data_IF_920876206014
#
_entry.id   IF_920876206014
#
_cell.length_a   1.000
_cell.length_b   1.000
_cell.length_c   1.000
_cell.angle_alpha   90.00
_cell.angle_beta   90.00
_cell.angle_gamma   90.00
#
_symmetry.space_group_name_H-M   'P 1'
#
loop_
_entity.id
_entity.type
_entity.pdbx_description
1 polymer ?
#
# COMPACT_ATOMS: atom_id res chain seq x y z
N UNK A 1 24.25 9.28 10.23
CA UNK A 1 23.18 10.26 9.34
C UNK A 1 21.59 9.84 9.29
N UNK A 2 21.39 8.56 9.78
CA UNK A 2 19.63 7.68 9.58
C UNK A 2 19.01 8.24 10.67
N UNK A 3 19.77 8.34 12.33
CA UNK A 3 19.08 8.64 13.62
C UNK A 3 18.40 9.97 13.65
N UNK A 4 19.41 11.04 12.87
CA UNK A 4 18.92 12.51 12.53
C UNK A 4 17.62 12.64 11.56
N UNK A 5 17.52 11.71 10.41
CA UNK A 5 17.09 12.11 9.33
C UNK A 5 15.35 11.66 10.22
N UNK A 6 15.43 10.51 10.89
CA UNK A 6 14.18 9.96 11.51
C UNK A 6 13.34 11.16 12.66
N UNK A 7 14.63 11.24 13.33
CA UNK A 7 14.05 12.39 14.42
C UNK A 7 13.54 13.97 13.72
N UNK A 8 14.16 14.55 12.62
CA UNK A 8 13.58 15.30 11.72
C UNK A 8 12.35 15.12 11.22
N UNK A 9 12.07 14.03 10.95
CA UNK A 9 11.02 13.77 9.51
C UNK A 9 9.56 13.80 10.84
N UNK A 10 9.74 12.83 11.59
CA UNK A 10 8.95 12.53 12.64
C UNK A 10 8.40 14.18 13.92
N UNK A 11 9.61 15.27 13.86
CA UNK A 11 9.52 16.73 14.41
C UNK A 11 8.93 17.46 13.61
N UNK A 12 8.91 17.51 12.05
CA UNK A 12 8.43 17.52 10.92
C UNK A 12 7.05 17.49 10.59
N UNK A 13 6.63 16.43 10.59
CA UNK A 13 5.49 15.78 10.82
C UNK A 13 4.61 16.19 11.76
N UNK A 14 4.75 16.53 13.15
CA UNK A 14 4.03 16.65 14.06
C UNK A 14 3.74 18.05 13.93
N UNK A 15 5.03 19.21 13.61
CA UNK A 15 4.71 20.26 13.11
C UNK A 15 3.67 20.63 12.24
N UNK A 16 3.45 19.78 10.87
CA UNK A 16 2.83 19.98 9.49
C UNK A 16 0.96 19.91 10.31
N UNK A 17 1.20 18.81 10.89
CA UNK A 17 -0.21 18.20 11.89
C UNK A 17 -0.34 19.04 12.62
N UNK A 18 -0.13 19.86 13.30
CA UNK A 18 -0.52 20.96 14.13
C UNK A 18 -1.24 21.45 13.70
N UNK A 19 -3.07 21.27 14.73
CA UNK A 19 -3.97 22.15 14.58
C UNK A 19 -4.92 21.57 13.09
N UNK A 20 -4.53 20.55 12.86
CA UNK A 20 -5.05 19.58 11.52
C UNK A 20 -5.77 18.39 12.14
N UNK A 21 -6.99 18.64 12.51
CA UNK A 21 -8.02 17.18 13.09
C UNK A 21 -8.42 16.22 12.21
N UNK A 22 -7.43 14.94 12.53
CA UNK A 22 -7.77 13.79 11.58
C UNK A 22 -7.09 13.92 10.43
N UNK A 23 -6.31 14.78 9.94
CA UNK A 23 -5.51 14.91 9.27
C UNK A 23 -3.89 14.44 9.10
N UNK A 24 -3.82 13.96 9.73
CA UNK A 24 -2.22 13.55 10.10
C UNK A 24 -1.81 12.32 9.31
N UNK A 25 -2.43 11.86 8.53
CA UNK A 25 -2.40 10.36 7.85
C UNK A 25 -1.94 11.00 6.36
N UNK A 26 -2.86 12.03 6.03
CA UNK A 26 -3.07 12.90 4.59
C UNK A 26 -1.61 13.94 4.95
N UNK A 27 -1.35 14.11 5.52
CA UNK A 27 -0.01 15.19 5.67
C UNK A 27 1.43 14.20 5.48
N UNK A 28 1.37 13.37 6.33
CA UNK A 28 2.45 11.83 6.08
C UNK A 28 2.30 11.45 5.17
N UNK A 29 1.48 11.35 3.91
CA UNK A 29 1.36 10.54 2.71
C UNK A 29 1.84 11.74 1.62
N UNK A 30 1.51 12.94 1.99
CA UNK A 30 1.62 13.93 1.13
C UNK A 30 3.04 13.90 1.64
N UNK A 31 3.88 14.04 2.55
CA UNK A 31 5.30 13.87 2.99
C UNK A 31 6.00 13.20 2.15
N UNK A 32 5.54 11.83 2.40
CA UNK A 32 5.80 10.61 1.90
C UNK A 32 6.58 10.59 0.27
N UNK A 33 5.06 10.88 -0.14
CA UNK A 33 4.75 10.93 -1.94
C UNK A 33 5.88 12.17 -2.05
N UNK A 34 6.36 13.56 -1.54
CA UNK A 34 7.03 13.93 -1.90
C UNK A 34 8.57 13.95 -2.18
N UNK A 35 9.05 13.32 -0.85
CA UNK A 35 10.25 12.98 -0.63
C UNK A 35 10.40 11.61 -1.37
N UNK A 36 9.76 10.71 -1.72
CA UNK A 36 9.76 9.69 -3.09
C UNK A 36 9.76 10.17 -4.08
N UNK A 37 9.33 11.48 -4.49
CA UNK A 37 9.48 12.00 -5.43
C UNK A 37 8.23 11.74 -6.68
N UNK A 38 7.24 10.93 -6.12
CA UNK A 38 6.30 10.62 -6.59
C UNK A 38 4.84 12.11 -6.34
N UNK A 39 3.44 11.49 -6.84
CA UNK A 39 2.67 12.76 -7.07
C UNK A 39 1.22 11.56 -5.65
N UNK A 40 0.34 12.88 -5.41
CA UNK A 40 -0.35 12.19 -4.60
C UNK A 40 -1.60 12.68 -5.07
N UNK A 41 -2.69 12.04 -4.86
CA UNK A 41 -4.36 12.33 -5.24
C UNK A 41 -5.01 12.22 -4.32
N UNK A 42 -5.69 13.50 -3.97
CA UNK A 42 -6.29 13.60 -2.54
C UNK A 42 -8.35 13.34 -2.96
N UNK A 43 -8.72 12.29 -2.79
CA UNK A 43 -9.99 12.18 -3.14
C UNK A 43 -11.20 12.91 -2.11
N UNK A 44 -11.81 13.13 -2.08
CA UNK A 44 -12.92 13.44 -0.62
C UNK A 44 -13.71 14.66 -0.90
N UNK A 45 -14.97 15.05 -0.25
CA UNK A 45 -15.97 15.95 -0.38
C UNK A 45 -15.43 17.29 -0.56
N UNK A 46 -16.19 18.28 -1.24
CA UNK A 46 -15.79 19.89 -0.63
C UNK A 46 -15.39 19.99 1.07
N UNK A 47 -14.76 21.08 0.96
CA UNK A 47 -14.34 21.59 2.69
C UNK A 47 -14.05 20.61 3.75
N UNK A 48 -13.71 18.94 3.45
CA UNK A 48 -12.19 18.64 4.36
C UNK A 48 -11.12 18.83 4.42
N UNK A 49 -10.66 20.16 3.69
CA UNK A 49 -9.56 20.46 3.87
C UNK A 49 -8.09 20.35 3.13
N UNK A 50 -8.64 19.38 1.79
CA UNK A 50 -7.73 18.82 0.47
C UNK A 50 -6.08 20.20 0.70
N UNK A 51 -6.85 21.36 0.27
CA UNK A 51 -5.85 22.38 -0.30
C UNK A 51 -5.11 22.66 1.00
N UNK A 52 -5.70 22.72 2.48
CA UNK A 52 -5.00 23.19 3.62
C UNK A 52 -3.44 21.69 3.80
N UNK A 53 -4.29 20.39 3.76
CA UNK A 53 -3.30 19.71 3.19
C UNK A 53 -2.10 19.67 2.55
N UNK A 54 -2.12 20.52 1.31
CA UNK A 54 -1.46 20.94 0.33
C UNK A 54 -0.52 22.05 0.64
N UNK A 55 -1.28 23.65 1.40
CA UNK A 55 -0.56 24.40 1.85
C UNK A 55 0.36 23.94 2.94
N UNK A 56 0.32 23.54 3.95
CA UNK A 56 1.09 22.65 5.14
C UNK A 56 2.26 22.15 4.27
N UNK A 57 1.95 21.01 3.52
CA UNK A 57 3.17 20.33 2.96
C UNK A 57 4.56 21.12 2.23
N UNK A 58 3.87 22.26 1.79
CA UNK A 58 5.05 23.58 1.51
C UNK A 58 5.54 24.05 2.01
N UNK A 59 5.42 23.81 3.42
CA UNK A 59 6.03 24.16 4.74
C UNK A 59 7.17 23.32 4.77
N UNK A 60 6.84 22.09 4.61
CA UNK A 60 7.98 21.32 4.75
C UNK A 60 9.55 21.22 3.80
N UNK A 61 9.35 22.29 3.16
CA UNK A 61 10.21 22.46 2.32
C UNK A 61 11.39 23.75 2.22
N UNK A 62 12.44 23.71 2.02
CA UNK A 62 12.72 25.29 2.37
C UNK A 62 13.04 25.98 1.24
N UNK A 63 12.51 27.22 1.42
CA UNK A 63 12.16 28.31 0.42
C UNK A 63 11.48 28.00 -1.05
N UNK A 64 10.42 26.95 -0.41
CA UNK A 64 9.27 26.30 -1.46
C UNK A 64 8.49 27.02 -2.40
N UNK A 65 8.79 27.53 -3.31
CA UNK A 65 7.67 28.58 -4.74
C UNK A 65 6.45 27.47 -4.63
N UNK A 66 5.32 28.17 -4.25
CA UNK A 66 3.88 27.15 -4.49
C UNK A 66 3.36 27.83 -5.36
N UNK A 67 2.59 26.73 -6.30
CA UNK A 67 1.34 27.07 -7.38
C UNK A 67 0.59 26.22 -6.85
N UNK A 68 -0.99 27.34 -6.99
CA UNK A 68 -1.90 26.19 -6.68
C UNK A 68 -3.19 27.31 -7.61
N UNK A 69 -4.17 25.81 -7.87
CA UNK A 69 -4.79 26.29 -9.14
C UNK A 69 -6.33 25.61 -8.53
N UNK A 70 -7.11 26.10 -9.09
CA UNK A 70 -8.53 25.49 -9.22
C UNK A 70 -9.15 24.82 -10.44
N UNK A 71 -9.34 23.90 -11.29
CA UNK A 71 -9.54 23.75 -12.85
C UNK A 71 -10.91 23.81 -12.52
N UNK A 72 -11.45 24.33 -13.97
CA UNK A 72 -12.33 24.16 -14.55
C UNK A 72 -12.15 24.09 -15.75
N UNK A 73 -13.62 23.81 -16.72
CA UNK A 73 -14.03 23.78 -17.74
C UNK A 73 -13.42 24.90 -18.91
N UNK A 74 -13.25 26.04 -18.56
CA UNK A 74 -12.64 26.76 -19.01
C UNK A 74 -11.28 27.87 -18.99
N UNK A 75 -10.66 26.35 -17.94
CA UNK A 75 -9.34 26.76 -17.93
C UNK A 75 -8.56 26.52 -18.83
N UNK A 76 -7.41 27.40 -18.85
CA UNK A 76 -6.04 27.52 -20.36
C UNK A 76 -4.94 27.17 -19.38
N UNK A 77 -4.39 27.10 -20.78
CA UNK A 77 -2.91 26.55 -20.67
C UNK A 77 -1.98 27.97 -20.42
N UNK A 78 -2.50 28.82 -20.17
CA UNK A 78 -1.72 30.20 -20.00
C UNK A 78 -1.95 30.76 -18.79
N UNK A 79 -2.90 30.15 -18.01
CA UNK A 79 -3.03 30.18 -16.56
C UNK A 79 -2.57 29.23 -15.69
N UNK A 80 -2.10 28.13 -16.06
CA UNK A 80 -1.26 27.49 -15.36
C UNK A 80 0.14 27.29 -15.92
N UNK A 81 0.52 26.98 -16.87
CA UNK A 81 2.09 27.18 -17.29
C UNK A 81 2.31 28.66 -17.92
N UNK A 82 1.81 29.76 -17.38
CA UNK A 82 2.38 31.21 -18.09
C UNK A 82 1.83 31.35 -19.98
N UNK A 83 1.31 33.01 -19.74
CA UNK A 83 0.91 33.35 -21.16
C UNK A 83 2.19 33.50 -21.73
N UNK A 84 1.98 33.47 -23.50
CA UNK A 84 3.08 33.72 -24.14
C UNK A 84 3.60 34.98 -24.14
N UNK A 85 4.84 34.89 -23.78
CA UNK A 85 5.31 36.50 -24.44
C UNK A 85 5.91 36.84 -25.01
N UNK A 86 4.71 38.63 -25.66
CA UNK A 86 4.69 38.95 -26.91
C UNK A 86 5.93 39.65 -27.14
N UNK A 87 6.68 39.60 -26.19
CA UNK A 87 8.18 40.56 -26.65
C UNK A 87 8.76 39.32 -27.51
N UNK A 88 9.10 38.34 -27.17
CA UNK A 88 9.50 36.90 -27.63
C UNK A 88 9.63 36.66 -28.93
N UNK A 89 8.55 36.68 -28.73
CA UNK A 89 7.03 36.14 -30.41
C UNK A 89 7.26 37.38 -31.51
N UNK A 90 7.57 38.88 -30.77
CA UNK A 90 7.69 40.01 -31.66
C UNK A 90 9.20 39.94 -32.71
N UNK A 91 10.21 39.79 -31.53
CA UNK A 91 11.58 39.73 -31.52
C UNK A 91 12.55 38.94 -32.37
N UNK A 92 11.95 37.87 -31.47
CA UNK A 92 12.69 36.34 -31.55
C UNK A 92 12.18 35.76 -32.58
N UNK A 93 10.82 35.83 -32.81
CA UNK A 93 9.71 34.61 -33.91
C UNK A 93 9.77 33.16 -32.86
N UNK A 94 9.95 33.91 -32.00
CA UNK A 94 10.05 32.44 -30.46
C UNK A 94 8.76 32.32 -30.07
N UNK A 95 7.78 31.10 -30.01
CA UNK A 95 6.58 30.51 -28.89
C UNK A 95 7.05 30.47 -27.60
N UNK A 96 7.31 31.24 -26.78
CA UNK A 96 7.76 31.06 -25.32
C UNK A 96 7.06 31.43 -24.38
N UNK A 97 6.49 30.87 -23.23
CA UNK A 97 5.94 31.03 -22.49
C UNK A 97 6.89 32.53 -21.42
N UNK A 98 5.87 32.81 -20.54
CA UNK A 98 6.48 33.70 -19.05
C UNK A 98 5.92 32.62 -18.15
N UNK A 99 7.21 32.28 -17.60
CA UNK A 99 6.85 30.65 -16.23
C UNK A 99 6.87 31.41 -14.90
N UNK A 100 7.60 32.43 -14.96
CA UNK A 100 7.63 32.93 -13.24
C UNK A 100 6.39 33.08 -12.49
N UNK A 101 6.18 32.34 -11.28
CA UNK A 101 4.90 32.60 -10.77
C UNK A 101 4.18 31.48 -10.98
N UNK A 102 4.60 30.29 -12.03
CA UNK A 102 3.64 29.56 -12.78
C UNK A 102 4.03 28.08 -12.33
N UNK A 103 3.13 26.85 -12.84
CA UNK A 103 3.44 25.61 -12.36
C UNK A 103 5.46 25.43 -12.87
N UNK A 104 5.64 25.62 -14.14
CA UNK A 104 6.50 25.73 -14.08
C UNK A 104 7.84 26.31 -13.55
N UNK A 105 7.72 26.77 -12.60
CA UNK A 105 8.42 27.24 -11.63
C UNK A 105 8.44 27.22 -10.06
N UNK A 106 7.15 26.25 -9.94
CA UNK A 106 6.91 25.62 -8.32
C UNK A 106 7.59 24.91 -8.27
N UNK A 107 7.77 24.78 -7.13
CA UNK A 107 8.43 23.77 -6.15
C UNK A 107 7.47 22.62 -5.37
N UNK A 108 6.09 23.40 -5.20
CA UNK A 108 5.17 22.09 -4.48
C UNK A 108 4.07 22.95 -6.02
N UNK A 109 2.96 22.10 -5.94
CA UNK A 109 2.45 21.78 -6.93
C UNK A 109 0.71 21.62 -6.57
N UNK A 110 -0.45 22.74 -5.89
CA UNK A 110 -1.71 21.54 -5.94
C UNK A 110 -3.19 22.10 -7.05
N UNK A 111 -3.39 21.45 -7.81
CA UNK A 111 -4.54 21.43 -8.77
C UNK A 111 -5.64 20.77 -7.85
N UNK A 112 -6.69 21.53 -7.66
CA UNK A 112 -8.40 20.83 -7.15
C UNK A 112 -8.69 20.74 -8.46
N UNK A 113 -9.44 20.05 -8.15
CA UNK A 113 -10.39 19.91 -10.00
C UNK A 113 -10.21 18.89 -10.70
N UNK A 114 -8.83 18.14 -10.72
CA UNK A 114 -8.06 17.85 -11.70
C UNK A 114 -8.59 17.94 -13.17
N UNK A 115 -9.65 16.87 -13.13
CA UNK A 115 -10.70 15.92 -14.05
C UNK A 115 -11.06 17.16 -14.58
N UNK A 116 -11.57 18.60 -14.89
CA UNK A 116 -11.89 19.58 -14.99
C UNK A 116 -11.15 19.65 -15.97
N UNK A 117 -9.52 19.67 -16.00
CA UNK A 117 -9.16 20.32 -16.61
C UNK A 117 -9.35 20.01 -18.43
N UNK A 118 -8.69 20.74 -19.45
CA UNK A 118 -9.14 20.41 -20.61
C UNK A 118 -8.11 19.56 -21.41
N UNK A 119 -8.23 18.76 -22.17
CA UNK A 119 -7.49 17.86 -23.04
C UNK A 119 -5.87 18.58 -23.19
N UNK A 120 -5.84 19.44 -23.45
CA UNK A 120 -4.90 20.36 -23.92
C UNK A 120 -3.30 20.64 -22.56
N UNK A 121 -4.39 21.01 -21.07
CA UNK A 121 -3.98 20.92 -20.05
C UNK A 121 -3.28 19.52 -19.51
N UNK A 122 -4.59 18.46 -19.39
CA UNK A 122 -4.07 17.20 -19.16
C UNK A 122 -2.60 17.03 -19.98
N UNK A 123 -2.40 16.75 -21.34
CA UNK A 123 -1.08 16.27 -21.85
C UNK A 123 0.04 17.47 -21.88
N UNK A 124 -0.32 18.44 -21.17
CA UNK A 124 1.09 19.25 -20.74
C UNK A 124 1.25 18.67 -19.63
N UNK A 125 0.14 18.33 -18.34
CA UNK A 125 0.05 17.97 -17.28
C UNK A 125 1.05 16.29 -17.20
N UNK A 126 0.65 15.66 -18.02
CA UNK A 126 1.21 14.02 -18.21
C UNK A 126 2.79 14.21 -18.49
N UNK A 127 3.56 15.16 -19.48
CA UNK A 127 4.60 15.17 -19.61
C UNK A 127 5.66 15.55 -18.19
N UNK A 128 5.00 16.78 -17.67
CA UNK A 128 5.35 17.52 -16.10
C UNK A 128 5.28 16.66 -15.21
N UNK A 129 4.55 15.91 -15.02
CA UNK A 129 4.52 14.79 -13.70
C UNK A 129 5.16 13.75 -14.33
N UNK A 130 5.96 12.95 -15.28
CA UNK A 130 6.54 12.04 -15.99
C UNK A 130 8.01 11.94 -15.51
N UNK A 131 8.20 13.53 -16.66
CA UNK A 131 9.67 13.52 -16.72
C UNK A 131 10.02 15.06 -15.86
N UNK A 132 9.65 15.40 -15.61
CA UNK A 132 9.21 16.97 -14.47
C UNK A 132 10.04 17.77 -15.34
N UNK A 133 10.01 17.65 -16.98
CA UNK A 133 10.43 18.85 -17.43
C UNK A 133 8.83 19.66 -18.27
N UNK A 134 8.99 20.95 -18.71
CA UNK A 134 8.12 21.28 -18.94
C UNK A 134 8.67 21.83 -20.84
N UNK A 135 8.11 21.68 -22.18
CA UNK A 135 8.62 22.09 -22.91
C UNK A 135 8.60 23.52 -23.39
N UNK A 136 9.25 24.96 -23.16
CA UNK A 136 9.10 26.20 -23.24
C UNK A 136 9.52 26.79 -24.79
N UNK A 137 8.96 26.48 -26.01
CA UNK A 137 9.24 27.14 -27.52
C UNK A 137 9.89 25.73 -28.24
N UNK A 138 11.26 25.75 -28.46
CA UNK A 138 11.95 25.18 -28.81
C UNK A 138 13.09 24.10 -27.28
N UNK A 139 12.73 24.70 -25.90
CA UNK A 139 14.08 24.66 -25.03
C UNK A 139 12.85 23.53 -24.13
N UNK A 140 13.29 22.30 -23.60
CA UNK A 140 13.00 21.58 -22.38
C UNK A 140 13.31 21.84 -21.36
N UNK A 141 12.71 22.76 -20.62
CA UNK A 141 13.22 23.04 -18.95
C UNK A 141 12.98 22.35 -17.98
N UNK A 142 13.85 21.73 -17.19
CA UNK A 142 13.44 21.05 -16.01
C UNK A 142 12.17 21.51 -14.92
N UNK A 143 11.94 21.11 -14.71
CA UNK A 143 10.89 21.05 -13.35
C UNK A 143 11.67 21.13 -11.94
N UNK A 144 11.24 22.17 -11.22
CA UNK A 144 11.62 22.51 -9.70
C UNK A 144 11.22 21.27 -8.64
N UNK A 145 9.96 20.79 -9.42
CA UNK A 145 8.87 20.18 -8.95
C UNK A 145 9.62 19.01 -7.82
N UNK A 146 9.17 19.43 -6.15
CA UNK A 146 9.48 18.10 -5.38
C UNK A 146 8.32 17.96 -5.09
N UNK A 147 7.14 18.11 -5.11
CA UNK A 147 5.67 17.53 -4.72
C UNK A 147 4.66 18.00 -6.00
N UNK A 148 3.53 16.82 -6.29
CA UNK A 148 2.27 17.43 -6.87
C UNK A 148 1.31 16.75 -6.22
N UNK A 149 0.30 17.48 -5.90
CA UNK A 149 -0.95 17.19 -4.99
C UNK A 149 -1.84 17.97 -6.10
N UNK A 150 -2.30 16.74 -6.37
CA UNK A 150 -4.26 16.76 -7.01
C UNK A 150 -5.16 16.55 -6.16
N UNK A 151 -6.35 16.88 -6.46
CA UNK A 151 -6.98 16.85 -5.60
C UNK A 151 -8.72 16.76 -6.70
N UNK A 152 -9.97 16.06 -6.20
CA UNK A 152 -10.83 16.39 -6.68
C UNK A 152 -12.41 15.62 -5.59
N UNK A 153 -13.48 15.68 -5.80
CA UNK A 153 -14.66 15.32 -5.04
C UNK A 153 -14.67 13.75 -5.86
N UNK A 154 -14.70 13.89 -7.30
CA UNK A 154 -14.81 12.74 -8.65
C UNK A 154 -13.87 11.66 -8.76
N UNK A 155 -13.58 10.66 -9.11
CA UNK A 155 -12.60 9.77 -9.87
C UNK A 155 -12.73 10.28 -11.09
N UNK A 156 -11.62 10.19 -11.96
CA UNK A 156 -12.05 10.24 -13.33
C UNK A 156 -12.94 9.48 -14.51
N UNK A 157 -13.71 9.59 -14.94
CA UNK A 157 -14.92 9.44 -15.58
C UNK A 157 -13.76 8.21 -16.50
N UNK A 158 -14.40 7.36 -16.70
CA UNK A 158 -14.28 5.82 -17.76
C UNK A 158 -14.57 6.31 -19.05
N UNK A 159 -12.91 5.96 -20.18
CA UNK A 159 -13.49 6.35 -21.48
C UNK A 159 -12.98 7.84 -22.16
N UNK A 160 -12.81 8.71 -20.75
CA UNK A 160 -12.64 10.04 -21.16
C UNK A 160 -11.15 10.47 -21.26
N UNK A 161 -10.74 9.01 -21.44
CA UNK A 161 -8.71 9.51 -22.07
C UNK A 161 -7.74 9.85 -20.73
N UNK A 162 -8.75 10.10 -19.92
CA UNK A 162 -7.91 10.27 -18.25
C UNK A 162 -7.39 9.25 -17.58
N UNK A 163 -7.07 7.99 -17.88
CA UNK A 163 -6.56 6.73 -16.95
C UNK A 163 -5.31 7.42 -17.24
N UNK A 164 -4.22 7.98 -18.59
CA UNK A 164 -3.19 8.05 -18.60
C UNK A 164 -2.66 8.82 -17.30
N UNK A 165 -3.18 9.91 -17.00
CA UNK A 165 -2.96 10.97 -16.13
C UNK A 165 -3.25 10.50 -14.92
N UNK A 166 -4.42 9.44 -14.73
CA UNK A 166 -4.35 8.84 -13.56
C UNK A 166 -3.58 7.99 -12.47
N UNK A 167 -2.87 6.87 -13.61
CA UNK A 167 -2.03 6.18 -13.86
C UNK A 167 -0.50 6.94 -13.20
N UNK A 168 -0.54 8.31 -13.16
CA UNK A 168 0.51 9.32 -12.67
C UNK A 168 0.50 9.34 -10.79
N UNK A 169 -0.62 9.60 -10.52
CA UNK A 169 -0.88 10.05 -9.12
C UNK A 169 -0.48 8.54 -8.28
N UNK A 170 0.63 8.02 -7.85
CA UNK A 170 0.57 6.54 -7.26
C UNK A 170 0.19 6.29 -5.89
N UNK A 171 0.04 7.68 -5.03
CA UNK A 171 -0.44 7.45 -3.89
C UNK A 171 -1.44 8.29 -4.10
N UNK A 172 -2.59 7.52 -3.75
CA UNK A 172 -4.17 8.07 -3.66
C UNK A 172 -5.09 7.70 -1.78
N UNK A 173 -5.37 8.98 -1.79
CA UNK A 173 -5.90 8.95 -0.30
C UNK A 173 -7.16 9.35 -0.27
N UNK A 174 -8.01 8.90 0.64
CA UNK A 174 -9.76 9.18 0.95
C UNK A 174 -9.81 10.49 2.11
N UNK A 175 -10.51 11.47 1.70
CA UNK A 175 -9.92 12.73 2.86
C UNK A 175 -11.50 12.87 3.21
N UNK A 176 -11.50 11.93 4.24
CA UNK A 176 -12.84 11.70 5.31
C UNK A 176 -13.19 12.81 5.90
N UNK A 177 -14.96 13.24 6.10
CA UNK A 177 -15.00 14.53 6.87
C UNK A 177 -14.45 13.66 8.63
N UNK A 178 -14.19 15.17 9.53
CA UNK A 178 -13.84 14.39 11.19
C UNK A 178 -15.12 13.66 11.41
N UNK A 179 -14.70 12.50 11.97
CA UNK A 179 -15.26 11.21 12.53
C UNK A 179 -15.55 11.32 14.21
N UNK A 180 -14.49 12.16 14.70
CA UNK A 180 -14.18 11.92 16.04
C UNK A 180 -15.26 13.07 16.63
N UNK A 181 -15.86 12.76 17.32
CA UNK A 181 -16.83 13.65 18.51
C UNK A 181 -16.39 14.92 18.60
N UNK A 182 -14.89 14.61 19.74
CA UNK A 182 -14.30 15.67 20.49
C UNK A 182 -13.58 16.32 19.39
N UNK A 183 -13.32 16.19 18.41
CA UNK A 183 -12.35 16.83 17.31
C UNK A 183 -13.23 17.59 16.48
N UNK A 184 -14.66 16.98 16.14
CA UNK A 184 -15.96 18.12 15.63
C UNK A 184 -16.32 18.89 16.92
N UNK A 185 -16.40 18.74 17.93
CA UNK A 185 -16.76 19.96 18.93
C UNK A 185 -15.69 20.77 19.41
N UNK A 186 -14.23 20.47 18.99
CA UNK A 186 -12.72 21.12 18.90
C UNK A 186 -13.19 22.37 17.70
N UNK A 187 -13.37 21.99 16.48
CA UNK A 187 -13.33 22.35 15.26
C UNK A 187 -14.71 23.65 15.63
N UNK A 188 -16.04 23.47 16.24
CA UNK A 188 -16.88 23.88 16.50
C UNK A 188 -16.66 25.08 17.45
N UNK A 189 -15.97 24.78 18.51
CA UNK A 189 -16.06 26.05 19.48
C UNK A 189 -14.39 26.93 19.07
N UNK A 190 -13.74 26.56 18.45
CA UNK A 190 -12.22 27.27 18.10
C UNK A 190 -11.29 26.92 19.08
N UNK A 191 -11.46 25.74 19.51
CA UNK A 191 -10.53 25.13 20.54
C UNK A 191 -9.09 24.15 19.56
N UNK A 192 -9.64 24.22 18.19
CA UNK A 192 -8.56 23.20 17.21
C UNK A 192 -7.05 24.36 17.71
N UNK A 193 -6.25 23.36 17.96
CA UNK A 193 -5.09 23.79 18.03
C UNK A 193 -4.61 25.43 16.67
N UNK A 194 -3.85 25.76 17.18
CA UNK A 194 -3.58 26.81 16.62
C UNK A 194 -2.45 26.16 15.40
N UNK A 195 -1.96 26.76 14.36
CA UNK A 195 -1.04 25.58 13.62
C UNK A 195 0.10 27.18 14.09
N UNK A 196 1.16 25.83 15.02
CA UNK A 196 2.91 26.48 15.44
C UNK A 196 3.32 26.84 14.00
N UNK A 197 4.29 27.84 14.06
CA UNK A 197 4.96 27.40 13.28
C UNK A 197 6.03 26.95 13.15
N UNK A 198 6.35 26.13 12.23
CA UNK A 198 7.52 25.60 11.65
C UNK A 198 8.79 25.84 11.93
N UNK A 199 9.65 25.52 13.20
CA UNK A 199 11.21 25.52 13.48
C UNK A 199 11.93 25.87 11.68
N UNK A 200 12.97 26.87 11.95
CA UNK A 200 13.85 27.25 10.80
C UNK A 200 14.42 25.74 10.12
N UNK A 201 15.01 24.86 11.44
CA UNK A 201 15.93 24.08 11.08
C UNK A 201 14.84 22.79 10.08
N UNK A 202 13.66 22.57 10.25
CA UNK A 202 12.76 21.60 10.11
C UNK A 202 12.61 21.31 8.42
N UNK A 203 12.43 22.03 7.56
CA UNK A 203 12.38 22.35 6.27
C UNK A 203 13.38 21.41 5.63
N UNK A 204 13.09 20.62 5.07
CA UNK A 204 13.90 20.02 4.52
C UNK A 204 14.65 20.62 2.87
N UNK A 205 15.71 20.71 3.10
CA UNK A 205 16.56 21.60 1.87
C UNK A 205 16.35 20.91 0.48
N UNK A 206 17.15 21.38 -0.75
CA UNK A 206 17.44 21.02 -1.72
C UNK A 206 18.20 19.46 -1.83
N UNK A 207 19.43 19.91 -0.86
CA UNK A 207 20.50 19.07 -1.10
C UNK A 207 20.25 17.88 -0.21
N UNK A 208 19.78 17.71 1.05
CA UNK A 208 18.70 16.73 1.76
C UNK A 208 17.42 16.13 1.20
N UNK A 209 16.50 16.70 0.03
CA UNK A 209 16.32 16.09 -0.91
C UNK A 209 16.91 15.28 -1.89
N UNK A 210 17.90 15.45 -2.54
CA UNK A 210 18.86 15.21 -3.56
C UNK A 210 19.51 13.76 -2.70
N UNK A 211 19.50 14.09 -1.56
CA UNK A 211 20.69 13.01 -0.53
C UNK A 211 19.25 11.54 -0.49
N UNK A 212 18.57 12.02 -0.18
CA UNK A 212 17.56 11.32 0.41
C UNK A 212 17.21 10.39 -1.44
N UNK A 213 16.53 11.03 -2.23
CA UNK A 213 16.84 10.22 -3.24
C UNK A 213 18.04 9.51 -3.95
N UNK A 214 18.98 9.62 -3.54
CA UNK A 214 20.25 9.09 -3.80
C UNK A 214 20.80 7.49 -3.09
N UNK A 215 20.37 8.29 -1.53
CA UNK A 215 20.49 6.71 -0.71
C UNK A 215 19.04 5.78 -0.63
N UNK A 216 17.60 6.28 -1.12
CA UNK A 216 16.89 5.85 -1.53
C UNK A 216 17.04 4.18 -2.42
N UNK A 217 17.97 4.04 -3.15
CA UNK A 217 17.94 3.17 -3.85
C UNK A 217 18.88 1.74 -3.22
N UNK A 218 19.71 2.39 -2.26
CA UNK A 218 20.57 1.37 -1.11
C UNK A 218 19.89 0.82 -0.18
N UNK A 219 18.61 1.32 0.23
CA UNK A 219 17.39 0.31 0.85
C UNK A 219 17.37 -0.67 0.51
N UNK A 220 17.25 -1.89 0.97
CA UNK A 220 17.31 -3.14 0.82
C UNK A 220 15.70 -3.74 0.83
N UNK A 221 15.31 -4.49 -0.06
CA UNK A 221 14.30 -4.97 -0.14
C UNK A 221 14.09 -6.49 0.52
N UNK A 222 13.83 -6.79 1.31
CA UNK A 222 14.12 -8.21 1.47
C UNK A 222 13.34 -9.24 0.85
N UNK A 223 13.85 -10.54 0.86
CA UNK A 223 13.30 -11.39 0.11
C UNK A 223 11.77 -11.90 0.14
N UNK A 224 11.32 -12.08 1.85
CA UNK A 224 10.09 -12.20 2.29
C UNK A 224 9.33 -11.20 1.78
N UNK A 225 9.07 -9.93 1.45
CA UNK A 225 8.71 -8.70 0.95
C UNK A 225 8.85 -9.01 -0.73
N UNK A 226 9.53 -9.55 -1.14
CA UNK A 226 9.78 -9.33 -2.46
C UNK A 226 8.67 -10.58 -2.84
N UNK A 227 8.56 -11.28 -2.50
CA UNK A 227 7.71 -12.61 -2.29
C UNK A 227 5.83 -12.35 -1.99
N UNK A 228 5.96 -11.44 -0.91
CA UNK A 228 4.83 -10.44 -0.55
C UNK A 228 3.84 -10.20 -2.13
N UNK A 229 5.06 -9.10 -2.19
CA UNK A 229 4.37 -8.40 -3.32
C UNK A 229 4.47 -8.81 -4.66
N UNK A 230 5.49 -10.07 -5.37
CA UNK A 230 5.17 -11.00 -6.00
C UNK A 230 3.59 -11.38 -5.85
N UNK A 231 3.19 -11.73 -5.04
CA UNK A 231 2.24 -12.57 -4.87
C UNK A 231 0.96 -11.82 -5.13
N UNK A 232 0.88 -10.78 -4.22
CA UNK A 232 0.06 -9.44 -4.93
C UNK A 232 -0.39 -9.22 -6.57
N UNK A 233 1.26 -8.90 -7.02
CA UNK A 233 0.96 -8.86 -8.28
C UNK A 233 0.65 -10.03 -9.21
N UNK A 234 0.72 -11.31 -8.90
CA UNK A 234 -0.04 -12.28 -9.70
C UNK A 234 -0.96 -12.41 -9.72
N UNK A 235 -1.69 -11.88 -8.16
CA UNK A 235 -3.58 -12.02 -7.70
C UNK A 235 -4.03 -10.83 -9.14
N UNK A 236 -3.23 -9.62 -9.00
CA UNK A 236 -3.79 -8.33 -9.89
C UNK A 236 -3.80 -8.63 -11.96
N UNK A 237 -2.70 -9.18 -11.71
CA UNK A 237 -2.37 -9.67 -13.37
C UNK A 237 -2.85 -10.70 -14.01
N UNK A 238 -3.68 -11.53 -13.18
CA UNK A 238 -5.02 -12.66 -13.68
C UNK A 238 -5.80 -11.93 -14.85
N UNK A 239 -6.44 -10.91 -14.27
CA UNK A 239 -7.18 -10.09 -14.71
C UNK A 239 -6.90 -10.07 -16.58
N UNK A 240 -5.63 -9.89 -17.12
CA UNK A 240 -5.46 -9.96 -18.42
C UNK A 240 -5.75 -10.92 -18.92
N UNK A 241 -5.90 -11.83 -18.72
CA UNK A 241 -5.69 -13.29 -19.01
C UNK A 241 -7.36 -13.83 -19.00
N UNK A 242 -7.76 -13.68 -18.13
CA UNK A 242 -9.40 -14.51 -17.86
C UNK A 242 -10.44 -13.42 -18.93
N UNK A 243 -11.17 -13.85 -19.19
CA UNK A 243 -12.21 -14.39 -20.14
C UNK A 243 -13.27 -12.89 -19.71
N UNK A 244 -13.85 -12.14 -20.13
CA UNK A 244 -14.40 -11.24 -19.98
C UNK A 244 -16.19 -11.67 -19.86
N UNK A 245 -16.60 -12.86 -19.51
CA UNK A 245 -17.78 -13.08 -20.21
C UNK A 245 -18.68 -13.88 -18.70
N UNK A 246 -17.85 -14.11 -17.15
CA UNK A 246 -17.85 -14.81 -16.60
C UNK A 246 -18.62 -14.27 -14.55
N UNK A 247 -17.97 -13.08 -14.75
CA UNK A 247 -18.15 -12.58 -13.16
C UNK A 247 -18.47 -11.11 -12.84
N UNK A 248 -19.38 -11.35 -12.52
CA UNK A 248 -19.76 -9.99 -11.69
C UNK A 248 -19.16 -9.14 -10.97
N UNK A 249 -17.94 -9.68 -10.48
CA UNK A 249 -16.85 -9.14 -9.75
C UNK A 249 -16.05 -8.19 -10.30
N UNK A 250 -16.03 -8.13 -11.42
CA UNK A 250 -14.60 -7.21 -12.20
C UNK A 250 -14.46 -6.38 -12.02
N UNK A 251 -15.19 -5.13 -11.08
CA UNK A 251 -14.77 -3.98 -11.14
C UNK A 251 -14.11 -4.12 -9.73
N UNK A 252 -14.59 -4.89 -8.97
CA UNK A 252 -13.37 -4.57 -7.70
C UNK A 252 -12.36 -5.32 -7.47
N UNK A 253 -11.25 -5.60 -8.93
CA UNK A 253 -9.99 -5.86 -8.40
C UNK A 253 -9.58 -4.97 -9.04
N UNK A 254 -8.31 -4.26 -8.91
CA UNK A 254 -7.69 -3.10 -9.41
C UNK A 254 -6.29 -3.80 -10.65
N UNK A 255 -5.99 -2.80 -11.62
CA UNK A 255 -5.35 -3.29 -12.31
C UNK A 255 -4.00 -2.40 -12.19
N UNK A 256 -2.68 -3.11 -12.10
CA UNK A 256 -1.53 -2.59 -11.45
C UNK A 256 -0.11 -2.45 -12.40
N UNK A 257 -0.10 -1.30 -13.17
CA UNK A 257 1.48 -1.67 -14.56
C UNK A 257 2.32 -1.56 -13.34
N UNK A 258 3.70 -2.51 -14.21
CA UNK A 258 4.69 -2.59 -14.10
C UNK A 258 5.33 -1.89 -13.94
N UNK A 259 5.67 -0.34 -14.01
CA UNK A 259 6.02 0.72 -14.34
C UNK A 259 5.34 1.29 -12.92
N UNK A 260 3.72 1.32 -12.28
CA UNK A 260 3.39 1.59 -11.04
C UNK A 260 3.96 0.66 -9.99
N UNK A 261 4.26 -0.70 -9.92
CA UNK A 261 5.49 -1.73 -9.28
C UNK A 261 6.63 -1.08 -9.07
N UNK A 262 6.92 -1.03 -9.50
CA UNK A 262 8.59 -0.06 -9.94
C UNK A 262 8.35 1.09 -8.60
N UNK A 263 7.89 2.27 -9.10
CA UNK A 263 7.19 2.83 -8.01
C UNK A 263 7.23 3.08 -6.67
N UNK A 264 6.01 1.99 -6.37
CA UNK A 264 5.66 1.23 -5.16
C UNK A 264 7.20 1.09 -4.35
N UNK A 265 7.80 -0.14 -5.42
CA UNK A 265 9.49 -0.32 -4.58
C UNK A 265 10.11 1.04 -4.19
N UNK A 266 9.86 2.19 -4.78
CA UNK A 266 10.80 3.28 -4.21
C UNK A 266 10.16 3.86 -3.30
N UNK A 267 9.09 3.99 -3.54
CA UNK A 267 8.33 4.69 -2.05
C UNK A 267 8.09 3.49 -0.95
N UNK A 268 8.23 2.33 -1.07
CA UNK A 268 8.64 1.71 0.16
C UNK A 268 9.90 1.91 0.84
N UNK A 269 10.80 2.00 0.01
CA UNK A 269 12.11 2.30 0.20
C UNK A 269 12.35 3.64 0.90
N UNK A 270 12.02 4.45 0.35
CA UNK A 270 11.82 6.29 1.29
C UNK A 270 11.02 5.76 2.08
N UNK A 271 9.61 5.21 2.75
CA UNK A 271 9.73 5.01 3.89
C UNK A 271 10.42 4.45 5.03
N UNK A 272 11.31 3.07 4.14
CA UNK A 272 12.08 2.74 5.47
C UNK A 272 13.04 3.94 5.84
N UNK A 273 14.08 4.36 4.87
CA UNK A 273 14.76 5.84 4.73
C UNK A 273 14.49 6.68 6.04
N UNK A 274 13.17 7.26 5.74
CA UNK A 274 12.19 8.38 6.93
C UNK A 274 12.62 8.03 7.99
N UNK A 275 11.74 6.74 8.08
CA UNK A 275 11.68 5.65 9.87
C UNK A 275 13.66 5.74 9.72
N UNK A 276 14.75 5.67 9.27
CA UNK A 276 15.62 5.54 9.94
C UNK A 276 16.35 3.89 10.05
N UNK A 277 15.77 3.68 8.21
CA UNK A 277 15.71 1.46 8.53
C UNK A 277 17.01 1.23 7.45
N UNK A 278 17.50 0.45 7.37
CA UNK A 278 18.43 -0.05 5.48
C UNK A 278 17.52 -0.60 5.22
N UNK A 279 16.50 -1.48 5.25
CA UNK A 279 15.51 -1.87 4.72
C UNK A 279 14.38 -1.62 5.36
N UNK A 280 13.72 -2.26 4.11
CA UNK A 280 11.80 -2.39 3.94
C UNK A 280 11.44 -3.42 5.31
N UNK A 281 10.44 -3.08 5.69
CA UNK A 281 9.69 -4.40 6.96
C UNK A 281 8.40 -4.20 6.57
N UNK A 282 7.68 -5.16 7.20
CA UNK A 282 6.18 -5.24 7.02
C UNK A 282 5.30 -4.04 7.25
N UNK A 283 5.73 -3.13 8.16
CA UNK A 283 5.05 -1.75 8.65
C UNK A 283 4.94 -0.76 7.13
N UNK A 284 5.57 -1.01 6.24
CA UNK A 284 5.58 -0.56 4.97
C UNK A 284 4.83 -1.03 3.77
N UNK A 285 4.41 -2.40 4.28
CA UNK A 285 3.77 -3.23 3.25
C UNK A 285 2.24 -2.26 3.66
N UNK A 286 1.87 -1.99 4.66
CA UNK A 286 0.98 -1.74 4.87
C UNK A 286 0.14 -0.35 4.09
N UNK A 287 1.38 0.36 3.45
CA UNK A 287 1.19 1.65 2.30
C UNK A 287 0.93 0.97 1.18
N UNK A 288 0.67 0.14 0.56
CA UNK A 288 0.29 -0.38 -0.30
C UNK A 288 -1.58 0.15 -0.66
N UNK A 289 -2.18 -0.06 0.41
CA UNK A 289 -3.42 -0.03 0.71
C UNK A 289 -3.94 1.47 0.08
N UNK A 290 -3.06 2.71 0.20
CA UNK A 290 -3.05 3.64 -0.75
C UNK A 290 -2.51 3.96 -2.14
N UNK A 291 -1.89 2.94 -2.47
CA UNK A 291 -1.00 2.39 -3.87
C UNK A 291 -1.85 1.68 -4.93
N UNK A 292 -2.60 0.93 -4.73
CA UNK A 292 -2.98 -0.85 -5.64
C UNK A 292 -4.67 -0.25 -6.10
N UNK A 293 -5.85 0.55 -5.47
CA UNK A 293 -6.65 0.88 -5.87
C UNK A 293 -6.92 1.81 -7.21
N UNK A 294 -7.71 1.85 -7.93
CA UNK A 294 -8.16 2.52 -9.38
C UNK A 294 -9.14 3.36 -9.00
N UNK A 295 -10.21 2.44 -8.14
CA UNK A 295 -11.96 3.34 -7.39
C UNK A 295 -11.83 3.10 -6.28
N UNK A 296 -12.59 3.94 -5.62
CA UNK A 296 -12.78 3.64 -3.87
C UNK A 296 -13.67 2.49 -4.10
N UNK A 297 -14.48 1.88 -5.11
CA UNK A 297 -15.08 0.53 -4.64
C UNK A 297 -13.94 -0.31 -4.07
N UNK A 298 -12.86 -0.89 -4.93
CA UNK A 298 -11.51 -1.42 -4.69
C UNK A 298 -11.15 -1.59 -3.33
N UNK A 299 -11.13 -0.45 -2.93
CA UNK A 299 -10.27 -0.53 -1.09
C UNK A 299 -10.43 -1.53 -0.53
N UNK A 300 -11.94 -1.80 -0.10
CA UNK A 300 -12.04 -3.23 0.77
C UNK A 300 -11.42 -4.29 0.34
N UNK A 301 -11.49 -4.66 -0.54
CA UNK A 301 -10.55 -5.68 -1.47
C UNK A 301 -9.30 -6.14 -1.32
N UNK A 302 -8.47 -4.27 -1.75
CA UNK A 302 -7.79 -4.30 -1.44
C UNK A 302 -6.70 -4.36 -0.21
N UNK A 303 -7.23 -4.62 0.63
CA UNK A 303 -7.04 -4.31 2.13
C UNK A 303 -7.36 -5.50 2.44
N UNK A 304 -8.16 -6.50 2.30
CA UNK A 304 -8.36 -8.04 2.71
C UNK A 304 -7.13 -8.46 2.05
N UNK A 305 -7.14 -8.67 0.58
CA UNK A 305 -5.96 -8.88 -0.29
C UNK A 305 -4.58 -8.85 0.43
N UNK A 306 -3.92 -7.53 0.95
CA UNK A 306 -2.73 -7.35 1.83
C UNK A 306 -2.94 -8.02 2.95
N UNK A 307 -3.71 -7.58 4.23
CA UNK A 307 -4.16 -8.67 5.42
C UNK A 307 -4.21 -10.28 5.26
N UNK A 308 -4.71 -10.88 4.10
CA UNK A 308 -4.51 -12.30 3.60
C UNK A 308 -2.97 -12.41 3.36
N UNK A 309 -2.29 -11.84 2.44
CA UNK A 309 -0.89 -12.13 2.13
C UNK A 309 -0.02 -11.92 3.10
N UNK A 310 0.04 -10.90 3.85
CA UNK A 310 0.24 -10.65 5.07
C UNK A 310 0.34 -11.78 6.62
N UNK A 311 -0.35 -12.27 6.38
CA UNK A 311 -1.00 -13.14 7.46
C UNK A 311 -0.07 -14.62 6.73
N UNK A 312 -0.20 -14.78 5.36
CA UNK A 312 0.46 -16.08 4.69
C UNK A 312 1.96 -15.71 4.80
N UNK A 313 2.62 -14.79 4.60
CA UNK A 313 3.94 -14.48 4.98
C UNK A 313 4.42 -14.80 6.07
N UNK A 314 4.20 -14.15 7.38
CA UNK A 314 3.93 -13.95 8.71
C UNK A 314 4.18 -15.44 9.45
N UNK A 315 3.02 -16.48 8.89
CA UNK A 315 2.95 -17.82 8.97
C UNK A 315 3.85 -18.66 8.65
N UNK A 316 4.44 -18.02 7.68
CA UNK A 316 5.50 -18.65 6.52
C UNK A 316 6.79 -19.39 7.58
N UNK A 317 7.29 -20.50 8.15
CA UNK A 317 7.76 -21.03 8.70
C UNK A 317 7.74 -21.01 10.16
N UNK A 318 6.28 -21.00 10.54
CA UNK A 318 5.45 -21.32 12.07
C UNK A 318 5.30 -22.65 12.01
N UNK A 319 4.67 -23.04 10.94
CA UNK A 319 3.76 -24.32 10.70
C UNK A 319 4.61 -25.19 9.59
N UNK A 320 5.73 -26.68 10.60
CA UNK A 320 6.17 -27.50 9.81
C UNK A 320 6.25 -28.63 10.39
N UNK A 321 5.48 -29.64 9.56
CA UNK A 321 5.52 -30.91 9.77
C UNK A 321 6.60 -31.64 9.69
N UNK A 322 6.95 -32.25 10.69
CA UNK A 322 8.66 -33.79 10.69
C UNK A 322 8.38 -34.59 10.25
N UNK A 323 8.72 -35.06 8.95
CA UNK A 323 8.33 -35.57 7.93
C UNK A 323 8.61 -37.46 8.99
N UNK A 324 10.05 -37.36 9.78
CA UNK A 324 9.76 -38.59 10.12
C UNK A 324 8.73 -39.08 11.41
N UNK A 325 7.78 -37.71 11.81
CA UNK A 325 6.90 -38.52 12.51
C UNK A 325 5.29 -38.98 12.21
N UNK A 326 5.26 -38.79 11.09
CA UNK A 326 4.22 -39.07 9.94
C UNK A 326 4.13 -40.93 9.79
N UNK A 327 3.37 -41.74 9.91
CA UNK A 327 3.37 -42.91 8.94
C UNK A 327 2.69 -43.11 7.80
N UNK A 328 3.67 -43.50 6.79
CA UNK A 328 2.87 -43.61 5.35
C UNK A 328 1.44 -44.66 5.32
N UNK A 329 0.58 -43.93 5.23
CA UNK A 329 -0.90 -44.94 4.81
C UNK A 329 -0.32 -46.36 4.57
N UNK A 330 -0.74 -47.49 4.28
CA UNK A 330 -0.45 -49.03 3.66
C UNK A 330 -1.44 -48.78 3.08
N UNK A 331 -1.42 -48.36 1.63
CA UNK A 331 -2.58 -49.02 0.58
C UNK A 331 -2.55 -47.97 -0.42
N UNK A 332 -2.07 -48.73 -1.78
CA UNK A 332 -2.37 -48.27 -2.99
C UNK A 332 -2.49 -47.09 -3.29
N UNK A 333 -1.48 -46.41 -3.83
CA UNK A 333 -1.77 -45.36 -4.90
C UNK A 333 -2.00 -43.76 -4.68
N UNK A 334 -2.30 -43.45 -2.89
CA UNK A 334 -2.51 -42.55 -2.36
C UNK A 334 -1.38 -42.04 -1.41
N UNK A 335 -1.44 -40.75 -1.71
CA UNK A 335 -0.60 -39.47 -1.25
C UNK A 335 -1.44 -39.11 0.51
N UNK A 336 -1.72 -40.32 1.13
CA UNK A 336 -2.57 -40.41 2.21
C UNK A 336 -1.24 -40.87 3.46
N UNK A 337 -1.30 -39.91 4.66
CA UNK A 337 -0.68 -40.29 5.47
C UNK A 337 -1.43 -40.67 7.16
N UNK A 338 -0.57 -41.10 7.81
CA UNK A 338 -1.45 -41.71 9.38
C UNK A 338 -0.56 -41.05 10.11
N UNK A 339 -1.26 -40.13 11.46
CA UNK A 339 -1.04 -39.69 12.47
C UNK A 339 -1.15 -40.37 13.86
N UNK A 340 -0.76 -40.32 14.87
CA UNK A 340 -0.38 -41.14 15.78
C UNK A 340 -1.20 -41.60 16.39
N UNK A 341 -2.44 -41.00 16.42
CA UNK A 341 -4.22 -40.93 17.10
C UNK A 341 -4.88 -42.16 15.93
N UNK A 342 -4.15 -42.26 14.63
CA UNK A 342 -4.94 -42.87 13.81
C UNK A 342 -5.49 -42.42 12.62
N UNK A 343 -5.67 -41.27 12.61
CA UNK A 343 -6.12 -40.25 11.37
C UNK A 343 -5.54 -39.87 10.31
N UNK A 344 -6.08 -40.18 9.38
CA UNK A 344 -5.56 -40.36 7.46
C UNK A 344 -5.65 -38.63 7.53
N UNK A 345 -4.50 -38.13 7.02
CA UNK A 345 -4.36 -36.91 6.47
C UNK A 345 -3.74 -36.99 4.61
N UNK A 346 -4.07 -35.94 4.36
CA UNK A 346 -3.25 -35.86 3.49
C UNK A 346 -1.96 -34.37 3.14
N UNK A 347 -0.97 -35.13 2.91
CA UNK A 347 0.49 -33.89 2.53
C UNK A 347 0.47 -33.12 1.52
N UNK A 348 0.70 -31.88 1.83
CA UNK A 348 1.03 -30.85 0.98
C UNK A 348 2.33 -29.96 1.50
N UNK A 349 2.74 -29.30 0.29
CA UNK A 349 4.23 -28.16 0.79
C UNK A 349 3.18 -26.86 0.31
N UNK A 350 3.31 -26.33 1.62
CA UNK A 350 2.87 -24.05 1.05
C UNK A 350 4.25 -23.86 2.17
N UNK A 351 4.61 -22.67 0.41
CA UNK A 351 5.76 -21.98 1.14
C UNK A 351 6.99 -22.82 1.72
N UNK A 352 7.51 -23.84 1.59
CA UNK A 352 9.17 -24.82 1.40
C UNK A 352 8.45 -25.02 3.00
N UNK A 353 7.15 -25.36 3.81
CA UNK A 353 6.59 -26.28 4.81
C UNK A 353 5.46 -27.36 4.48
N UNK A 354 5.76 -28.36 5.33
CA UNK A 354 4.85 -29.15 5.21
C UNK A 354 3.68 -29.09 5.85
N UNK A 355 2.25 -29.10 5.22
CA UNK A 355 0.87 -29.12 5.67
C UNK A 355 0.39 -30.33 5.39
N UNK A 356 -0.56 -30.58 6.56
CA UNK A 356 -1.05 -31.82 6.83
C UNK A 356 -2.41 -31.67 6.35
N UNK A 357 -3.57 -31.67 5.87
CA UNK A 357 -5.30 -31.66 5.83
C UNK A 357 -6.07 -33.29 6.11
N UNK A 358 -6.72 -33.22 7.21
CA UNK A 358 -7.42 -34.63 6.93
C UNK A 358 -8.24 -35.11 5.70
N UNK A 359 -7.96 -36.16 5.57
CA UNK A 359 -8.53 -36.80 4.38
C UNK A 359 -10.39 -36.23 4.73
N UNK A 360 -11.11 -36.80 5.83
CA UNK A 360 -12.59 -36.43 5.61
C UNK A 360 -12.49 -35.06 5.25
N UNK A 361 -11.75 -33.54 5.88
CA UNK A 361 -11.76 -32.58 5.45
C UNK A 361 -11.84 -32.28 3.91
N UNK A 362 -10.61 -32.87 3.40
CA UNK A 362 -9.81 -32.86 1.87
C UNK A 362 -11.14 -33.17 1.01
N UNK A 363 -12.14 -34.13 1.33
CA UNK A 363 -13.07 -34.51 0.59
C UNK A 363 -14.62 -33.35 0.95
N UNK A 364 -14.55 -32.62 1.87
CA UNK A 364 -15.67 -31.78 2.31
C UNK A 364 -14.52 -30.48 0.83
N UNK A 365 -13.70 -29.96 0.92
CA UNK A 365 -13.08 -29.25 -0.14
C UNK A 365 -13.25 -29.40 -1.49
N UNK A 366 -13.41 -30.65 -2.06
CA UNK A 366 -14.14 -31.06 -3.11
C UNK A 366 -15.74 -30.20 -3.69
N UNK A 367 -16.13 -29.89 -2.70
CA UNK A 367 -17.72 -29.34 -2.81
C UNK A 367 -17.39 -27.69 -2.83
N UNK A 368 -16.26 -26.72 -2.85
CA UNK A 368 -16.24 -25.25 -2.66
C UNK A 368 -15.37 -25.10 -1.76
N UNK A 369 -15.38 -23.89 -1.74
CA UNK A 369 -14.34 -23.27 -0.57
C UNK A 369 -14.68 -22.93 0.86
N UNK A 370 -14.06 -23.14 1.71
CA UNK A 370 -14.65 -23.09 3.25
C UNK A 370 -13.53 -22.16 3.40
N UNK A 371 -13.70 -21.82 5.18
CA UNK A 371 -12.78 -20.97 5.92
C UNK A 371 -11.53 -22.29 6.65
N UNK A 372 -10.51 -21.87 6.74
CA UNK A 372 -9.62 -22.58 7.04
C UNK A 372 -8.76 -21.99 8.56
N UNK A 373 -8.47 -22.56 8.99
CA UNK A 373 -7.04 -22.53 10.21
C UNK A 373 -6.21 -23.72 10.30
N UNK A 374 -5.14 -22.77 10.69
CA UNK A 374 -3.91 -24.04 11.23
C UNK A 374 -4.18 -24.52 12.53
N UNK A 375 -4.18 -25.63 12.80
CA UNK A 375 -3.96 -26.51 13.83
C UNK A 375 -2.63 -27.15 14.03
N UNK A 376 -2.97 -28.08 15.46
CA UNK A 376 -1.36 -28.87 15.76
C UNK A 376 -1.09 -29.07 14.76
N UNK A 377 0.43 -29.51 14.71
CA UNK A 377 0.95 -30.19 14.17
C UNK A 377 1.39 -29.94 12.61
N UNK A 378 0.92 -28.84 12.42
CA UNK A 378 1.16 -28.52 10.41
C UNK A 378 0.10 -29.23 10.20
N UNK A 379 -1.58 -28.90 10.83
CA UNK A 379 -2.31 -29.92 10.41
C UNK A 379 -3.46 -28.20 10.06
N UNK A 380 -4.09 -28.48 9.18
CA UNK A 380 -5.28 -27.89 8.77
C UNK A 380 -6.35 -28.02 9.39
N UNK A 381 -7.09 -27.14 10.06
CA UNK A 381 -8.82 -27.26 10.05
C UNK A 381 -9.65 -26.41 9.08
N UNK A 382 -10.73 -27.12 9.10
CA UNK A 382 -11.69 -26.32 8.24
C UNK A 382 -12.55 -25.53 9.37
N UNK A 383 -13.32 -24.48 8.84
CA UNK A 383 -14.18 -23.92 9.92
C UNK A 383 -15.32 -23.92 9.41
N UNK A 384 -16.74 -23.88 9.81
CA UNK A 384 -17.90 -23.39 9.71
C UNK A 384 -18.71 -22.03 8.86
N UNK A 385 -17.18 -21.49 9.19
CA UNK A 385 -17.59 -19.95 8.77
C UNK A 385 -16.37 -19.30 8.48
N UNK A 386 -16.14 -17.71 8.82
CA UNK A 386 -14.75 -17.22 8.13
C UNK A 386 -13.44 -18.38 8.58
N UNK A 387 -12.68 -18.14 8.14
CA UNK A 387 -11.71 -18.69 8.76
C UNK A 387 -9.95 -17.83 8.75
N UNK A 388 -8.81 -18.00 9.19
CA UNK A 388 -7.83 -17.43 9.21
C UNK A 388 -7.34 -17.25 7.50
N UNK A 389 -7.75 -18.46 6.66
CA UNK A 389 -7.72 -18.57 5.22
C UNK A 389 -8.78 -18.83 4.32
N UNK A 390 -9.09 -18.52 3.41
CA UNK A 390 -10.13 -19.35 2.39
C UNK A 390 -9.20 -20.54 1.68
N UNK A 391 -9.94 -21.29 1.82
CA UNK A 391 -9.21 -23.22 1.44
C UNK A 391 -10.06 -24.02 0.77
N UNK A 392 -9.79 -24.63 -0.47
CA UNK A 392 -10.07 -25.43 -1.49
C UNK A 392 -9.64 -26.42 -2.31
N UNK A 393 -10.05 -27.44 -2.65
CA UNK A 393 -9.90 -28.19 -3.82
C UNK A 393 -10.52 -28.30 -4.39
N UNK A 394 -9.89 -26.95 -6.07
CA UNK A 394 -10.68 -27.19 -7.33
C UNK A 394 -10.27 -28.06 -8.43
N UNK A 395 -9.03 -28.78 -7.65
CA UNK A 395 -8.87 -30.22 -8.70
C UNK A 395 -8.89 -31.00 -7.72
N UNK A 396 -8.75 -31.78 -8.47
CA UNK A 396 -8.21 -33.52 -8.03
C UNK A 396 -6.69 -33.62 -7.61
N UNK A 397 -6.43 -34.07 -6.06
CA UNK A 397 -4.95 -33.44 -5.89
C UNK A 397 -4.53 -32.24 -5.46
N UNK A 398 -4.92 -31.65 -5.63
CA UNK A 398 -4.45 -30.45 -5.14
C UNK A 398 -5.29 -29.55 -3.62
N UNK A 399 -4.61 -28.49 -3.18
CA UNK A 399 -5.27 -27.82 -1.58
C UNK A 399 -5.13 -26.78 -2.54
N UNK A 400 -5.61 -25.63 -2.38
CA UNK A 400 -5.76 -24.33 -2.42
C UNK A 400 -5.99 -23.65 -1.09
N UNK A 401 -4.95 -23.18 -0.79
CA UNK A 401 -5.31 -22.07 0.40
C UNK A 401 -4.90 -20.30 -0.69
N UNK A 402 -5.89 -19.66 -0.17
CA UNK A 402 -6.08 -18.31 -0.60
C UNK A 402 -6.07 -18.52 -2.21
N UNK A 403 -5.08 -17.74 -3.11
CA UNK A 403 -5.30 -17.91 -4.41
C UNK A 403 -4.45 -18.98 -4.76
N UNK A 404 -3.32 -19.57 -4.10
CA UNK A 404 -2.52 -20.20 -4.47
C UNK A 404 -2.95 -21.68 -4.01
N UNK A 405 -2.39 -22.73 -5.17
CA UNK A 405 -2.84 -24.18 -5.73
C UNK A 405 -1.47 -25.06 -5.22
N UNK A 406 -1.67 -25.94 -3.99
CA UNK A 406 -0.45 -27.16 -3.86
C UNK A 406 -0.97 -28.00 -4.40
N UNK A 407 0.31 -29.00 -5.21
CA UNK A 407 -0.10 -30.39 -5.04
C UNK A 407 -0.19 -31.12 -3.88
N UNK A 408 -0.73 -32.15 -3.67
CA UNK A 408 -1.01 -33.31 -2.51
C UNK A 408 0.56 -34.10 -2.74
N UNK A 409 1.61 -34.25 -1.60
CA UNK A 409 2.70 -35.07 -2.11
C UNK A 409 1.94 -36.80 -2.13
N UNK A 410 2.65 -37.33 -3.14
CA UNK A 410 2.74 -38.72 -3.07
C UNK A 410 3.44 -39.45 -2.71
N UNK A 411 4.17 -39.42 -2.08
CA UNK A 411 5.37 -39.66 -0.95
C UNK A 411 5.62 -39.22 -0.06
N UNK A 412 6.05 -40.17 1.31
CA UNK A 412 6.62 -39.60 2.59
C UNK A 412 6.20 -40.57 3.87
N UNK A 413 7.05 -40.54 4.25
CA UNK A 413 6.71 -40.77 6.24
C UNK A 413 7.13 -39.99 7.22
N UNK A 414 6.15 -39.88 7.86
CA UNK A 414 6.23 -38.72 9.14
C UNK A 414 5.69 -39.93 10.31
N UNK A 415 5.88 -39.51 11.71
CA UNK A 415 6.46 -39.70 12.74
C UNK A 415 5.52 -38.60 13.67
N UNK A 416 4.42 -39.07 15.04
CA UNK A 416 3.61 -38.20 15.51
C UNK A 416 4.68 -37.29 16.47
N UNK A 417 4.07 -36.39 17.40
CA UNK A 417 4.42 -35.37 17.81
C UNK A 417 3.95 -35.09 19.64
N UNK A 418 4.84 -34.84 20.47
CA UNK A 418 4.26 -34.32 21.41
C UNK A 418 3.84 -33.05 21.88
N UNK A 419 2.73 -32.68 22.62
CA UNK A 419 2.61 -31.62 23.14
C UNK A 419 3.44 -29.94 23.13
N UNK A 420 4.62 -29.88 23.25
CA UNK A 420 5.45 -28.76 23.49
C UNK A 420 6.04 -28.44 22.09
N UNK A 421 5.60 -28.47 21.02
CA UNK A 421 5.81 -28.03 19.32
C UNK A 421 4.63 -26.98 19.30
N UNK A 422 3.28 -26.84 19.79
CA UNK A 422 2.23 -26.27 19.87
C UNK A 422 2.75 -24.77 20.44
N UNK A 423 3.24 -25.15 21.72
CA UNK A 423 3.69 -24.10 22.42
C UNK A 423 4.61 -23.32 21.75
N UNK A 424 6.04 -23.89 21.01
CA UNK A 424 6.97 -23.54 20.34
C UNK A 424 6.46 -22.39 18.98
N UNK A 425 4.86 -23.03 18.52
CA UNK A 425 4.86 -22.57 17.15
C UNK A 425 3.84 -21.46 17.63
N UNK A 426 3.05 -21.53 18.90
CA UNK A 426 2.45 -20.30 18.73
C UNK A 426 3.02 -19.20 19.44
N UNK A 427 4.39 -19.39 20.19
CA UNK A 427 4.92 -18.85 20.35
C UNK A 427 5.71 -17.83 19.49
N UNK A 428 6.48 -18.38 18.23
CA UNK A 428 6.73 -17.81 17.04
C UNK A 428 5.96 -17.07 16.09
N UNK A 429 4.33 -17.74 16.50
CA UNK A 429 3.85 -16.81 15.74
C UNK A 429 3.39 -15.50 16.50
N UNK A 430 3.51 -15.48 17.83
CA UNK A 430 3.46 -14.33 18.70
C UNK A 430 4.07 -13.69 18.54
N UNK A 431 5.37 -13.92 18.60
CA UNK A 431 6.61 -13.14 18.27
C UNK A 431 6.56 -12.35 16.95
N UNK A 432 5.95 -13.26 15.96
CA UNK A 432 6.02 -12.25 14.58
C UNK A 432 4.90 -11.07 14.69
N UNK A 433 3.69 -11.15 15.37
CA UNK A 433 2.60 -10.37 15.54
C UNK A 433 3.26 -9.53 16.20
N UNK A 434 3.98 -9.78 17.25
CA UNK A 434 4.35 -8.76 18.49
C UNK A 434 5.32 -7.84 17.23
N UNK A 435 6.66 -8.42 16.35
CA UNK A 435 7.31 -8.13 15.70
C UNK A 435 6.36 -7.05 14.79
N UNK A 436 5.38 -7.32 14.03
CA UNK A 436 5.01 -6.24 13.05
C UNK A 436 3.92 -5.50 14.04
N UNK A 437 3.42 -5.34 15.02
CA UNK A 437 2.80 -4.49 15.97
C UNK A 437 4.05 -3.40 16.11
N UNK A 438 5.13 -3.59 16.50
CA UNK A 438 6.18 -3.00 17.13
C UNK A 438 6.83 -1.89 16.24
N UNK A 439 6.62 -2.86 14.74
CA UNK A 439 7.18 -2.28 13.64
C UNK A 439 6.30 -0.94 13.78
N UNK A 440 4.52 -1.46 13.18
CA UNK A 440 3.57 -0.41 12.63
C UNK A 440 3.87 0.79 13.64
N UNK A 441 3.97 0.66 15.18
CA UNK A 441 3.56 1.37 15.78
C UNK A 441 4.71 2.22 16.03
N UNK A 442 6.16 2.10 15.03
CA UNK A 442 7.24 2.94 14.80
C UNK A 442 7.31 3.39 13.78
N UNK A 443 6.65 3.07 12.42
CA UNK A 443 6.55 3.41 11.45
C UNK A 443 5.94 5.39 11.44
N UNK A 444 6.17 5.89 10.64
CA UNK A 444 5.98 7.42 11.02
C UNK A 444 4.42 7.36 9.90
N UNK A 445 4.81 6.83 8.88
CA UNK A 445 3.38 6.67 7.92
C UNK A 445 2.48 5.39 7.78
N UNK A 446 2.69 4.89 8.50
CA UNK A 446 1.57 3.89 8.15
C UNK A 446 0.90 4.23 9.86
N UNK A 447 -0.57 3.81 9.90
CA UNK A 447 -1.61 3.91 11.06
C UNK A 447 -2.38 2.42 11.40
N UNK A 448 -2.68 1.89 12.17
CA UNK A 448 -3.31 0.44 12.31
C UNK A 448 -4.83 0.92 12.02
N UNK A 449 -4.87 0.62 10.11
CA UNK A 449 -6.37 1.43 10.06
C UNK A 449 -7.45 -0.28 10.15
N UNK A 450 -8.75 0.46 9.98
CA UNK A 450 -9.84 -0.82 10.50
C UNK A 450 -9.63 -2.00 10.37
N UNK A 451 -9.82 -2.34 9.48
CA UNK A 451 -8.86 -3.64 8.47
C UNK A 451 -7.82 -4.60 8.97
N UNK A 452 -6.93 -3.51 9.60
CA UNK A 452 -5.70 -4.17 10.96
C UNK A 452 -6.53 -4.09 11.71
N UNK A 453 -7.15 -3.53 12.27
CA UNK A 453 -7.54 -3.56 13.85
C UNK A 453 -8.90 -5.11 13.47
N UNK A 454 -9.45 -5.63 12.60
CA UNK A 454 -9.88 -6.53 12.32
C UNK A 454 -8.78 -7.85 12.54
N UNK A 455 -7.51 -7.75 11.62
CA UNK A 455 -6.87 -8.50 11.96
C UNK A 455 -6.40 -8.62 13.26
N UNK A 456 -5.56 -7.09 13.62
CA UNK A 456 -5.31 -7.15 15.09
C UNK A 456 -6.10 -7.67 16.38
N UNK A 457 -7.39 -7.77 16.05
CA UNK A 457 -8.16 -8.57 17.20
C UNK A 457 -8.46 -10.07 16.74
N UNK A 458 -8.79 -10.66 15.52
CA UNK A 458 -8.15 -12.07 15.28
C UNK A 458 -7.37 -12.52 15.50
N UNK A 459 -5.89 -11.60 15.51
CA UNK A 459 -4.29 -11.94 16.13
C UNK A 459 -4.08 -11.63 17.65
N UNK A 460 -5.19 -10.61 18.35
CA UNK A 460 -5.14 -11.04 19.82
C UNK A 460 -6.09 -12.19 20.08
N UNK A 461 -7.27 -12.41 19.40
CA UNK A 461 -7.75 -13.65 19.59
C UNK A 461 -7.25 -14.97 19.46
N UNK A 462 -5.96 -15.01 19.17
CA UNK A 462 -4.69 -16.33 19.25
C UNK A 462 -4.05 -16.03 20.26
N UNK A 463 -3.67 -14.45 20.66
CA UNK A 463 -2.58 -13.96 21.58
C UNK A 463 -3.15 -14.75 22.93
N UNK A 464 -4.48 -14.32 23.17
CA UNK A 464 -5.21 -14.36 24.36
C UNK A 464 -5.54 -15.82 24.77
N UNK A 465 -6.28 -16.99 23.98
CA UNK A 465 -6.47 -18.09 23.78
C UNK A 465 -4.85 -18.97 24.39
N UNK A 466 -3.80 -18.36 24.38
CA UNK A 466 -2.95 -18.96 24.26
C UNK A 466 -2.10 -18.18 26.19
N UNK A 467 -2.84 -17.74 26.67
CA UNK A 467 -2.45 -17.53 27.87
C UNK A 467 -3.35 -17.60 29.22
N UNK A 468 -4.94 -18.42 28.41
CA UNK A 468 -5.62 -18.75 29.71
C UNK A 468 -6.00 -20.43 29.26
N UNK A 469 -4.13 -21.31 29.34
CA UNK A 469 -4.35 -22.45 29.41
C UNK A 469 -2.60 -22.82 30.19
#
# INVERSE_FOLDING_TARGET
MERNLRNKTEALLAALSAGMLEREEAVGLALLSAAAGESIFLLGLPGVAKSMIARRLALAFRDARRFEYLMSRFSTPDEIFGPVSISKLKDADTYERVTDGYLPTADVVFLDEIWKAGPAIQNSLLTALNEKIFRNGREDVPLPLKAVIAASNELPAQGEGLEALWDRFLVRYIVDPIRDKTNFLSLLTGKAAVPCPIPAELPFTPEEMKAMLDERDGIVIPGEILEFLYALRTRYASKADLHPEEDEDEETIPYVSDRRWKKIAGLLRTSALLNGREAVDWSDCLLLEHLLWDNDAQLPRVREDIARELIVQLLKGTVSVDENRWKKAPAAGSAKFWSPDGGVHYAFEAGGELMLIAAEDYERLKSGRTGGRFGENGTILLTDGPGDFSIGSPKAGMVTIGSFSYPLRREGTMAGRSGSFLSKVMASTNDRIGLLRAQVDANLFTRPISAYEALGEELRRYGSKSSAR
#
